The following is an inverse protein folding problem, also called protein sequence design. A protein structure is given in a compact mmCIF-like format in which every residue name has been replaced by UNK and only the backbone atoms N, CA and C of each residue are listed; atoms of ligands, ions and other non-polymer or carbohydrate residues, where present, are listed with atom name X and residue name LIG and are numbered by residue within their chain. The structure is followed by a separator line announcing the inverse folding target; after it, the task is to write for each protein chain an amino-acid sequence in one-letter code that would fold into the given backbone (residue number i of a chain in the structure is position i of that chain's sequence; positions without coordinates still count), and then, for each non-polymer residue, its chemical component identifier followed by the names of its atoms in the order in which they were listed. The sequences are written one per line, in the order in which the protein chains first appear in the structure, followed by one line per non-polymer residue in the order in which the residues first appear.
data_IF_324856367584
#
_entry.id   IF_324856367584
#
_cell.length_a   1.000
_cell.length_b   1.000
_cell.length_c   1.000
_cell.angle_alpha   90.00
_cell.angle_beta   90.00
_cell.angle_gamma   90.00
#
_symmetry.space_group_name_H-M   'P 1'
#
loop_
_entity.id
_entity.type
_entity.pdbx_description
1 polymer ?
#
# COMPACT_ATOMS: atom_id res chain seq x y z
N UNK A 1 -19.85 -47.89 24.88
CA UNK A 1 -20.49 -46.91 24.69
C UNK A 1 -19.11 -46.07 24.61
N UNK A 2 -19.00 -45.16 23.83
CA UNK A 2 -18.10 -44.16 23.40
C UNK A 2 -18.25 -43.00 24.12
N UNK A 3 -17.69 -42.42 24.96
CA UNK A 3 -17.54 -40.60 24.68
C UNK A 3 -17.03 -39.56 24.11
N UNK A 4 -17.11 -40.28 23.05
CA UNK A 4 -15.83 -39.61 21.86
C UNK A 4 -16.64 -38.22 21.16
N UNK A 5 -17.69 -38.01 21.59
CA UNK A 5 -18.03 -36.16 20.85
C UNK A 5 -18.44 -35.10 21.53
N UNK A 6 -17.95 -35.29 23.29
CA UNK A 6 -17.90 -34.09 23.65
C UNK A 6 -16.91 -33.31 23.76
N UNK A 7 -15.58 -33.36 23.14
CA UNK A 7 -14.59 -33.22 23.19
C UNK A 7 -14.29 -32.14 21.53
N UNK A 8 -15.39 -32.13 20.59
CA UNK A 8 -15.02 -31.92 19.06
C UNK A 8 -15.49 -30.40 19.10
N UNK A 9 -16.81 -30.11 19.98
CA UNK A 9 -17.47 -28.90 20.10
C UNK A 9 -16.40 -27.46 20.25
N UNK A 10 -15.89 -27.61 21.91
CA UNK A 10 -14.64 -26.59 21.94
C UNK A 10 -13.69 -26.61 21.30
N UNK A 11 -13.10 -27.54 20.60
CA UNK A 11 -11.88 -27.50 19.49
C UNK A 11 -12.28 -26.73 18.42
N UNK A 12 -13.63 -26.93 17.89
CA UNK A 12 -14.49 -26.05 16.90
C UNK A 12 -14.63 -24.63 16.76
N UNK A 13 -14.93 -24.33 18.03
CA UNK A 13 -15.38 -23.00 18.04
C UNK A 13 -13.75 -22.02 18.72
N UNK A 14 -12.96 -22.82 18.90
CA UNK A 14 -11.48 -22.59 18.79
C UNK A 14 -10.90 -22.21 17.73
N UNK A 15 -11.13 -22.88 17.02
CA UNK A 15 -10.20 -22.67 15.36
C UNK A 15 -10.62 -22.09 14.77
N UNK A 16 -12.61 -21.42 14.65
CA UNK A 16 -12.93 -20.37 14.14
C UNK A 16 -12.63 -19.00 14.58
N UNK A 17 -12.27 -18.86 15.93
CA UNK A 17 -11.39 -17.96 16.33
C UNK A 17 -9.98 -17.59 15.68
N UNK A 18 -9.70 -18.18 15.62
CA UNK A 18 -8.40 -18.18 14.62
C UNK A 18 -8.41 -17.61 12.83
N UNK A 19 -9.33 -17.16 12.59
CA UNK A 19 -9.64 -16.53 11.57
C UNK A 19 -9.29 -15.22 11.22
N UNK A 20 -8.48 -14.75 10.72
CA UNK A 20 -8.85 -13.16 9.94
C UNK A 20 -7.79 -12.27 10.96
N UNK A 21 -6.30 -12.48 11.06
CA UNK A 21 -5.74 -11.48 11.24
C UNK A 21 -5.20 -11.12 9.99
N UNK A 22 -5.94 -11.32 8.81
CA UNK A 22 -5.64 -10.73 7.07
C UNK A 22 -5.37 -9.21 7.26
N UNK A 23 -4.63 -8.08 7.51
CA UNK A 23 -4.88 -6.92 7.42
C UNK A 23 -5.61 -6.73 5.68
N UNK A 24 -6.50 -5.88 5.88
CA UNK A 24 -7.22 -5.98 4.72
C UNK A 24 -6.27 -5.05 3.37
N UNK A 25 -6.24 -5.72 2.36
CA UNK A 25 -5.42 -5.06 1.60
C UNK A 25 -6.06 -4.36 0.45
N UNK A 26 -4.79 -3.26 0.05
CA UNK A 26 -5.07 -2.11 -0.97
C UNK A 26 -4.54 -2.41 -2.30
N UNK A 27 -5.07 -1.94 -3.62
CA UNK A 27 -4.76 -2.30 -4.80
C UNK A 27 -4.08 -0.68 -4.69
N UNK A 28 -2.31 -1.00 -4.80
CA UNK A 28 -2.01 -0.20 -5.62
C UNK A 28 -1.46 0.11 -7.05
N UNK A 29 -1.77 1.17 -8.10
CA UNK A 29 -1.45 1.26 -9.57
C UNK A 29 -1.18 2.31 -9.76
N UNK A 30 -0.24 2.38 -10.84
CA UNK A 30 0.03 3.53 -11.24
C UNK A 30 -1.33 4.30 -11.68
N UNK A 31 -1.39 5.42 -11.41
CA UNK A 31 -2.57 6.36 -11.67
C UNK A 31 -2.81 6.59 -13.72
N UNK A 32 -1.96 6.02 -14.50
CA UNK A 32 -2.61 6.11 -15.54
C UNK A 32 -1.32 5.25 -16.48
N UNK A 33 -1.74 4.71 -17.76
CA UNK A 33 -0.53 4.32 -18.52
C UNK A 33 0.83 4.91 -19.08
N UNK A 34 0.67 6.52 -18.78
CA UNK A 34 1.07 7.67 -19.22
C UNK A 34 1.96 8.30 -18.33
N UNK A 35 1.92 7.87 -16.87
CA UNK A 35 3.20 8.12 -15.54
C UNK A 35 4.46 8.37 -16.38
N UNK A 36 5.09 9.15 -15.70
CA UNK A 36 6.39 9.85 -16.37
C UNK A 36 7.25 10.14 -14.95
N UNK A 37 8.70 10.53 -14.87
CA UNK A 37 9.62 11.10 -13.96
C UNK A 37 8.99 12.81 -14.10
N UNK A 38 9.00 13.53 -13.42
CA UNK A 38 10.21 13.20 -12.49
C UNK A 38 8.98 12.94 -10.86
N UNK A 39 7.38 12.87 -11.30
CA UNK A 39 6.72 12.72 -10.07
C UNK A 39 5.31 11.84 -10.29
N UNK A 40 5.80 10.79 -10.89
CA UNK A 40 4.88 9.66 -11.08
C UNK A 40 3.34 9.87 -10.06
N UNK A 41 2.43 9.27 -11.01
CA UNK A 41 1.36 9.19 -9.90
C UNK A 41 0.52 7.92 -9.58
N UNK A 42 0.31 7.66 -8.47
CA UNK A 42 -0.39 6.18 -7.88
C UNK A 42 -1.90 6.61 -7.56
N UNK A 43 -2.83 5.67 -8.00
CA UNK A 43 -4.16 5.06 -7.51
C UNK A 43 -3.71 4.14 -6.71
N UNK A 44 -4.65 4.02 -5.37
CA UNK A 44 -5.12 3.69 -4.24
C UNK A 44 -6.58 3.23 -4.28
N UNK A 45 -6.71 2.07 -4.33
CA UNK A 45 -8.04 1.44 -3.97
C UNK A 45 -8.03 0.77 -2.99
N UNK A 46 -9.06 0.83 -1.72
CA UNK A 46 -10.00 -0.37 -1.09
C UNK A 46 -10.94 -0.95 -1.11
N UNK A 47 -10.83 -2.32 -1.64
CA UNK A 47 -11.99 -3.41 -2.40
C UNK A 47 -13.21 -3.03 -0.86
N UNK A 48 -12.45 -2.82 0.47
CA UNK A 48 -13.50 -3.63 1.55
C UNK A 48 -14.22 -2.01 1.95
N UNK A 49 -14.19 -1.11 0.89
CA UNK A 49 -15.08 0.60 1.07
C UNK A 49 -16.05 0.85 -0.03
N UNK A 50 -16.56 -0.70 -1.02
CA UNK A 50 -17.16 -0.30 -2.08
C UNK A 50 -16.90 1.04 -2.74
N UNK A 51 -15.73 1.31 -3.15
CA UNK A 51 -15.68 2.63 -4.37
C UNK A 51 -15.30 3.65 -3.07
N UNK A 52 -15.61 3.58 -1.78
CA UNK A 52 -14.86 4.77 -0.34
C UNK A 52 -13.58 5.06 -0.84
N UNK A 53 -13.57 6.26 0.02
CA UNK A 53 -11.70 6.06 0.17
C UNK A 53 -11.19 5.09 0.88
N UNK A 54 -9.92 5.19 0.06
CA UNK A 54 -8.83 3.92 0.85
C UNK A 54 -8.68 4.50 2.49
N UNK A 55 -8.08 3.09 3.30
CA UNK A 55 -7.88 3.42 5.05
C UNK A 55 -6.24 3.38 4.88
N UNK A 56 -5.31 4.16 5.00
CA UNK A 56 -3.89 4.06 5.07
C UNK A 56 -3.57 5.29 5.76
N UNK A 57 -2.25 5.05 6.03
CA UNK A 57 -1.73 6.38 7.54
C UNK A 57 -0.35 6.66 6.93
N UNK A 58 0.11 5.67 6.06
CA UNK A 58 1.61 5.86 5.83
C UNK A 58 2.31 5.76 4.22
N UNK A 59 3.06 6.88 3.35
CA UNK A 59 3.40 6.27 2.25
C UNK A 59 5.03 6.15 2.66
N UNK A 60 5.61 4.96 2.06
CA UNK A 60 7.15 4.78 1.49
C UNK A 60 6.97 4.53 0.24
N UNK A 61 8.09 5.24 -0.42
CA UNK A 61 9.00 4.76 -1.65
C UNK A 61 9.99 4.17 -1.65
N UNK A 62 10.44 2.92 -1.81
CA UNK A 62 11.43 2.42 -1.40
C UNK A 62 12.91 2.70 -2.67
N UNK A 63 13.55 2.30 -3.14
CA UNK A 63 14.86 2.12 -4.08
C UNK A 63 14.72 0.18 -3.57
N UNK A 64 15.58 -0.33 -4.81
CA UNK A 64 15.60 -1.32 -4.70
C UNK A 64 16.42 -2.50 -4.00
N UNK A 65 17.13 -1.28 -3.26
CA UNK A 65 18.18 -1.79 -2.25
C UNK A 65 17.43 -1.88 -0.88
N UNK A 66 15.84 -1.24 -0.51
CA UNK A 66 15.56 -0.95 0.12
C UNK A 66 15.70 0.42 1.22
N UNK A 67 16.24 0.87 0.55
CA UNK A 67 16.86 2.78 1.05
C UNK A 67 15.61 3.83 0.86
N UNK A 68 14.90 4.50 1.87
CA UNK A 68 13.60 4.94 1.66
C UNK A 68 14.00 6.15 0.77
N UNK A 69 13.43 7.08 -0.05
CA UNK A 69 13.61 7.81 -1.24
C UNK A 69 12.08 9.09 -0.99
N UNK A 70 11.45 8.82 -0.59
CA UNK A 70 10.43 9.23 0.08
C UNK A 70 9.07 8.41 1.03
N UNK A 71 9.59 9.47 1.87
CA UNK A 71 7.93 9.06 3.76
C UNK A 71 7.06 9.74 3.90
N UNK A 72 6.18 9.91 4.01
CA UNK A 72 5.22 11.06 4.29
C UNK A 72 4.25 9.81 5.18
N UNK A 73 3.54 10.93 6.39
CA UNK A 73 2.61 9.92 7.16
C UNK A 73 1.17 10.69 7.85
N UNK A 74 0.27 10.09 8.01
CA UNK A 74 -0.52 11.12 8.25
C UNK A 74 -0.69 11.66 9.42
N UNK A 75 -0.93 13.10 9.98
CA UNK A 75 -0.72 13.94 10.98
C UNK A 75 -2.02 13.13 12.14
N UNK A 76 -2.91 12.24 11.63
CA UNK A 76 -3.78 11.50 12.78
C UNK A 76 -4.36 10.04 11.99
N UNK A 77 -4.48 9.05 12.69
CA UNK A 77 -4.32 8.32 12.42
C UNK A 77 -6.25 7.32 12.08
N UNK A 78 -6.13 6.27 11.57
CA UNK A 78 -7.44 5.75 11.10
C UNK A 78 -8.35 6.38 10.53
N UNK A 79 -8.14 7.79 9.55
CA UNK A 79 -8.95 8.40 8.48
C UNK A 79 -8.69 7.51 7.04
N UNK A 80 -10.07 7.97 6.33
CA UNK A 80 -9.83 8.17 4.96
C UNK A 80 -8.65 8.69 4.09
N UNK A 81 -8.47 8.57 3.50
CA UNK A 81 -7.24 9.43 2.91
C UNK A 81 -7.42 9.67 1.13
N UNK A 82 -7.04 10.22 0.37
CA UNK A 82 -7.05 10.37 -0.98
C UNK A 82 -6.36 9.27 -1.67
N UNK A 83 -7.34 8.83 -2.38
CA UNK A 83 -6.99 7.68 -3.57
C UNK A 83 -6.15 8.11 -4.53
N UNK A 84 -5.46 9.24 -4.88
CA UNK A 84 -4.37 9.44 -5.59
C UNK A 84 -3.13 9.86 -4.73
N UNK A 85 -1.91 9.34 -5.34
CA UNK A 85 -0.93 9.80 -4.58
C UNK A 85 -0.04 10.12 -5.77
N UNK A 86 0.58 11.25 -5.41
CA UNK A 86 1.82 12.14 -6.72
C UNK A 86 3.24 12.06 -6.17
N UNK A 87 3.92 11.73 -6.26
CA UNK A 87 5.20 10.89 -5.87
C UNK A 87 5.77 12.58 -5.68
N UNK A 88 6.29 12.77 -4.71
CA UNK A 88 7.07 14.01 -3.49
C UNK A 88 5.92 15.02 -3.48
N UNK A 89 4.48 14.64 -3.82
CA UNK A 89 3.96 16.01 -3.31
C UNK A 89 3.04 15.45 -1.93
N UNK A 90 3.16 16.01 -0.33
CA UNK A 90 2.78 15.48 0.57
C UNK A 90 1.02 15.54 0.43
N UNK A 91 -0.11 14.83 0.70
CA UNK A 91 -1.06 14.66 0.73
C UNK A 91 -2.00 15.71 1.83
N UNK A 92 -2.83 16.18 1.33
CA UNK A 92 -3.96 16.75 2.68
C UNK A 92 -3.62 15.94 3.24
N UNK A 93 -3.84 16.55 4.78
CA UNK A 93 -3.49 15.91 6.21
C UNK A 93 -2.01 14.71 6.40
N UNK A 94 -0.84 15.15 5.80
CA UNK A 94 -0.05 13.99 5.84
C UNK A 94 0.84 15.12 6.18
N UNK A 95 2.11 14.58 6.62
CA UNK A 95 3.75 15.30 6.85
C UNK A 95 4.68 14.60 6.17
N UNK A 96 5.61 15.42 5.59
CA UNK A 96 7.14 14.59 5.18
C UNK A 96 7.61 14.09 6.37
N UNK A 97 7.52 13.15 6.63
CA UNK A 97 9.22 12.65 7.66
C UNK A 97 10.33 12.57 6.99
N UNK A 98 10.65 12.09 5.41
CA UNK A 98 11.57 11.98 4.78
C UNK A 98 11.12 12.42 3.42
N UNK A 99 11.91 13.57 2.81
CA UNK A 99 11.41 14.47 1.69
C UNK A 99 12.06 13.68 0.41
N UNK A 100 11.37 13.77 -0.72
CA UNK A 100 11.46 12.82 -1.91
C UNK A 100 12.89 13.08 -2.67
N UNK A 101 13.45 12.15 -2.61
CA UNK A 101 14.66 12.05 -3.31
C UNK A 101 14.34 12.08 -5.17
N UNK A 102 15.59 12.55 -5.79
CA UNK A 102 15.02 12.08 -7.20
C UNK A 102 15.00 10.73 -7.57
N UNK A 103 14.24 10.04 -8.25
CA UNK A 103 14.01 9.09 -8.89
C UNK A 103 14.82 9.05 -10.13
N UNK A 104 15.75 8.04 -10.47
CA UNK A 104 16.54 7.99 -11.48
C UNK A 104 15.77 7.38 -12.77
N UNK A 105 16.50 7.63 -13.56
CA UNK A 105 15.92 6.44 -15.10
C UNK A 105 16.58 5.33 -15.16
N UNK A 106 15.70 4.22 -15.14
CA UNK A 106 16.04 2.66 -15.85
C UNK A 106 16.62 2.16 -14.15
N UNK A 107 15.83 2.67 -13.61
CA UNK A 107 15.93 1.81 -11.85
C UNK A 107 14.01 1.16 -11.49
N UNK A 108 14.81 0.06 -10.70
CA UNK A 108 13.56 -0.44 -9.74
C UNK A 108 12.93 0.42 -8.62
N UNK A 109 12.09 0.61 -8.39
CA UNK A 109 11.12 0.83 -7.23
C UNK A 109 10.39 0.97 -6.34
N UNK A 110 9.92 0.66 -5.18
CA UNK A 110 8.37 0.42 -4.55
C UNK A 110 7.43 1.56 -3.73
N UNK A 111 6.56 1.15 -4.14
CA UNK A 111 5.58 2.48 -3.33
C UNK A 111 4.53 1.65 -2.44
N UNK A 112 4.55 1.32 -0.86
CA UNK A 112 3.91 1.13 -0.28
C UNK A 112 3.32 1.71 0.45
N UNK A 113 1.73 1.23 0.57
CA UNK A 113 0.93 2.43 1.89
C UNK A 113 0.42 1.02 2.84
N UNK A 114 0.46 1.66 3.91
CA UNK A 114 0.00 1.27 5.14
C UNK A 114 -0.92 1.91 6.50
N UNK A 115 -1.64 1.45 7.16
CA UNK A 115 -2.53 1.66 7.78
C UNK A 115 -3.21 0.85 8.31
N UNK A 116 -4.46 0.89 8.46
CA UNK A 116 -5.72 0.07 8.98
C UNK A 116 -5.46 -1.23 7.37
N UNK A 117 -5.28 -0.75 6.29
CA UNK A 117 -5.10 -1.78 5.12
C UNK A 117 -3.84 -1.29 4.73
N UNK A 118 -3.34 -2.17 3.81
CA UNK A 118 -1.92 -2.08 3.10
C UNK A 118 -1.92 -2.55 1.48
N UNK A 119 -0.81 -1.95 0.84
CA UNK A 119 -0.89 -2.30 -0.56
C UNK A 119 0.46 -1.60 -0.63
N UNK A 120 1.35 -2.59 -2.12
CA UNK A 120 2.05 -1.98 -2.82
C UNK A 120 2.01 -2.24 -3.81
N UNK A 121 3.07 -1.65 -4.65
CA UNK A 121 3.21 -1.91 -6.15
C UNK A 121 4.75 -1.74 -6.51
N UNK A 122 5.16 -1.99 -7.13
CA UNK A 122 6.96 -2.24 -7.97
C UNK A 122 6.61 -1.42 -8.84
N UNK A 123 7.69 -0.48 -9.19
CA UNK A 123 7.66 0.18 -11.15
C UNK A 123 9.10 0.18 -11.54
N UNK A 124 9.25 0.49 -12.73
CA UNK A 124 10.17 0.87 -12.96
C UNK A 124 10.31 2.03 -13.92
N UNK A 125 11.36 2.75 -13.73
CA UNK A 125 11.68 4.39 -14.30
C UNK A 125 12.47 3.65 -16.07
N UNK A 126 11.54 3.75 -17.33
CA UNK A 126 12.15 3.78 -18.01
C UNK A 126 13.48 4.79 -18.39
N UNK A 127 14.53 4.33 -19.53
CA UNK A 127 15.68 5.59 -19.83
C UNK A 127 14.71 6.46 -20.35
N UNK A 128 13.87 6.70 -21.05
CA UNK A 128 12.62 7.42 -21.45
C UNK A 128 12.11 8.70 -20.21
N UNK A 129 12.40 8.14 -19.09
CA UNK A 129 11.42 8.36 -18.24
C UNK A 129 9.97 8.37 -18.01
N UNK A 130 9.65 7.31 -19.00
CA UNK A 130 8.39 6.75 -18.61
C UNK A 130 8.27 5.73 -17.22
N UNK A 131 7.02 5.54 -16.49
CA UNK A 131 6.52 4.72 -15.76
C UNK A 131 6.16 3.57 -15.91
N UNK A 132 6.28 2.28 -15.33
CA UNK A 132 5.71 0.90 -15.58
C UNK A 132 5.62 0.22 -14.33
N UNK A 133 4.57 -0.60 -14.34
CA UNK A 133 4.12 -1.64 -13.28
C UNK A 133 5.50 -2.15 -13.49
N UNK A 134 6.58 -3.10 -12.34
CA UNK A 134 7.24 -4.79 -12.61
C UNK A 134 6.02 -5.59 -12.93
N UNK A 135 6.51 -6.51 -14.27
CA UNK A 135 5.40 -7.12 -14.48
C UNK A 135 5.86 -8.33 -12.89
N UNK A 136 4.40 -9.17 -12.88
CA UNK A 136 4.67 -10.09 -12.34
C UNK A 136 4.96 -11.42 -12.91
#
# INVERSE_FOLDING_TARGET
MSPSRLLLVPLLLAQLLLGSACRPWLHVKLASAQERLPAPAFSVEDPSQDGGPPLYDTIHVLAEDGEVVWFARAQSFGGAHPSRIIYGEVPPSFESVEGPQRLESGRLYRIEVSGTAAGTLRFLTGPDGRVYPEKD
#
